data_IF_521863019297
#
_entry.id   IF_521863019297
#
_cell.length_a   1.000
_cell.length_b   1.000
_cell.length_c   1.000
_cell.angle_alpha   90.00
_cell.angle_beta   90.00
_cell.angle_gamma   90.00
#
_symmetry.space_group_name_H-M   'P 1'
#
loop_
_entity.id
_entity.type
_entity.pdbx_description
1 polymer ?
#
# COMPACT_ATOMS: atom_id res chain seq x y z
N UNK A 1 -1.80 -1.86 -0.11
CA UNK A 1 -0.10 -2.34 0.52
C UNK A 1 0.59 -1.73 0.99
N UNK A 2 1.20 -2.00 1.85
CA UNK A 2 2.34 -2.12 2.93
C UNK A 2 3.84 -2.28 2.80
N UNK A 3 4.80 -1.74 2.50
CA UNK A 3 6.15 -1.86 2.69
C UNK A 3 6.55 -1.92 4.24
N UNK A 4 6.77 -3.32 4.58
CA UNK A 4 6.90 -3.68 5.72
C UNK A 4 9.03 -3.20 5.87
N UNK A 5 9.27 -2.82 4.79
CA UNK A 5 10.73 -3.24 4.92
C UNK A 5 11.63 -2.47 5.79
N UNK A 6 13.01 -2.56 6.00
CA UNK A 6 13.71 -2.11 7.31
C UNK A 6 13.92 -0.62 7.09
N UNK A 7 13.97 -0.18 6.22
CA UNK A 7 13.54 1.25 5.89
C UNK A 7 12.51 2.16 6.31
N UNK A 8 11.71 1.42 6.14
CA UNK A 8 10.38 1.88 7.02
C UNK A 8 10.53 1.93 8.18
N UNK A 9 10.25 0.22 8.77
CA UNK A 9 10.84 0.62 10.32
C UNK A 9 11.96 1.23 11.33
N UNK A 10 13.03 1.78 10.50
CA UNK A 10 14.10 2.33 11.31
C UNK A 10 13.75 3.91 11.00
N UNK A 11 13.47 3.89 10.20
CA UNK A 11 12.74 5.53 9.95
C UNK A 11 11.64 5.61 11.51
N UNK A 12 10.76 5.07 11.45
CA UNK A 12 9.69 4.79 12.44
C UNK A 12 7.84 5.16 11.28
N UNK A 13 8.36 5.02 10.17
CA UNK A 13 7.35 4.99 9.04
C UNK A 13 6.17 4.15 9.03
N UNK A 14 6.24 3.14 10.02
CA UNK A 14 5.24 2.15 9.91
C UNK A 14 4.58 2.44 10.92
N UNK A 15 5.16 2.93 11.99
CA UNK A 15 4.31 3.81 13.16
C UNK A 15 2.95 4.94 12.27
N UNK A 16 3.70 5.62 11.68
CA UNK A 16 2.73 6.70 10.66
C UNK A 16 1.91 6.12 10.06
N UNK A 17 2.22 4.89 8.75
CA UNK A 17 1.63 4.51 8.02
C UNK A 17 0.18 3.26 9.07
N UNK A 18 0.40 3.27 10.35
CA UNK A 18 -1.17 3.03 10.75
C UNK A 18 -1.74 4.18 10.83
N UNK A 19 -1.55 5.24 11.51
CA UNK A 19 -2.29 6.21 11.28
C UNK A 19 -3.32 6.64 9.72
N UNK A 20 -2.39 6.32 8.79
CA UNK A 20 -3.06 6.14 7.14
C UNK A 20 -3.50 5.09 6.94
N UNK A 21 -3.63 4.15 7.29
CA UNK A 21 -3.95 2.79 7.39
C UNK A 21 -5.66 2.89 8.07
N UNK A 22 -5.47 3.14 8.91
CA UNK A 22 -6.81 3.84 9.78
C UNK A 22 -7.72 4.57 9.03
N UNK A 23 -7.08 5.56 8.88
CA UNK A 23 -7.93 6.60 7.84
C UNK A 23 -8.59 5.94 6.79
N UNK A 24 -7.84 5.25 5.59
CA UNK A 24 -8.28 4.96 4.76
C UNK A 24 -9.66 3.92 4.78
N UNK A 25 -9.44 2.86 6.21
CA UNK A 25 -10.25 1.69 6.57
C UNK A 25 -11.27 2.87 7.20
N UNK A 26 -11.34 3.82 7.70
CA UNK A 26 -12.44 4.48 8.33
C UNK A 26 -13.15 5.10 6.58
N UNK A 27 -12.86 5.70 6.26
CA UNK A 27 -13.05 6.02 4.35
C UNK A 27 -13.91 4.42 3.94
N UNK A 28 -13.04 3.69 3.92
CA UNK A 28 -13.46 2.34 3.15
C UNK A 28 -15.24 1.82 3.70
N UNK A 29 -14.96 2.26 5.37
CA UNK A 29 -16.26 2.01 6.09
C UNK A 29 -16.86 2.70 5.91
N UNK A 30 -16.94 3.75 6.05
CA UNK A 30 -18.45 4.62 5.77
C UNK A 30 -18.86 4.62 4.26
N UNK A 31 -17.86 4.06 2.75
CA UNK A 31 -18.36 3.92 1.86
C UNK A 31 -18.96 2.24 1.97
N UNK A 32 -19.18 1.59 2.67
CA UNK A 32 -19.13 0.50 2.74
C UNK A 32 -18.64 -0.82 1.52
N UNK A 33 -17.26 0.08 1.76
CA UNK A 33 -15.96 -0.92 0.57
C UNK A 33 -15.66 -2.52 1.30
N UNK A 34 -15.25 -3.15 0.19
CA UNK A 34 -14.28 -3.89 1.01
C UNK A 34 -13.11 -3.83 0.75
N UNK A 35 -12.20 -3.85 1.85
CA UNK A 35 -10.63 -4.04 1.89
C UNK A 35 -10.02 -5.32 2.15
N UNK A 36 -8.80 -5.11 1.67
CA UNK A 36 -7.82 -5.71 1.53
C UNK A 36 -6.36 -5.06 2.07
N UNK A 37 -5.23 -6.27 2.63
CA UNK A 37 -4.09 -5.23 2.96
C UNK A 37 -2.79 -6.99 2.80
N UNK A 38 -2.02 -6.14 2.23
CA UNK A 38 -0.99 -7.24 1.41
C UNK A 38 0.53 -6.05 1.94
N UNK A 39 1.13 -6.86 3.09
CA UNK A 39 2.46 -6.52 2.92
C UNK A 39 3.27 -7.10 2.40
N UNK A 40 4.64 -6.30 2.51
CA UNK A 40 5.60 -6.88 2.01
C UNK A 40 6.91 -6.21 2.70
N UNK A 41 7.71 -7.34 2.78
CA UNK A 41 9.41 -6.91 3.40
C UNK A 41 10.22 -8.47 2.63
N UNK A 42 11.82 -7.91 2.44
CA UNK A 42 12.20 -8.69 2.01
C UNK A 42 12.26 -9.14 1.17
N UNK A 43 11.97 -10.60 1.13
CA UNK A 43 11.69 -11.76 -0.12
C UNK A 43 10.03 -12.06 0.14
N UNK A 44 9.36 -11.63 0.87
CA UNK A 44 8.30 -11.71 1.34
C UNK A 44 6.78 -11.10 0.92
N UNK A 45 5.76 -11.61 0.48
CA UNK A 45 4.56 -10.83 0.35
C UNK A 45 3.77 -11.40 1.12
N UNK A 46 2.93 -10.72 1.50
CA UNK A 46 1.64 -11.16 3.08
C UNK A 46 0.57 -10.75 2.56
N UNK A 47 -0.64 -11.81 2.36
CA UNK A 47 -1.55 -11.18 2.44
C UNK A 47 -2.23 -11.32 3.86
N UNK A 48 -1.97 -10.13 4.57
CA UNK A 48 -2.42 -10.22 6.05
C UNK A 48 -3.89 -9.96 6.14
N UNK A 49 -4.63 -8.79 5.31
CA UNK A 49 -5.81 -8.88 6.07
C UNK A 49 -6.75 -9.74 4.47
N UNK A 50 -7.44 -10.72 4.17
CA UNK A 50 -8.03 -11.27 3.29
C UNK A 50 -9.37 -10.25 2.87
N UNK A 51 -9.47 -10.01 1.78
CA UNK A 51 -10.67 -9.16 1.12
C UNK A 51 -11.76 -9.33 2.19
N UNK A 52 -12.53 -8.50 3.13
CA UNK A 52 -13.72 -8.29 4.05
C UNK A 52 -14.05 -7.10 3.68
N UNK A 53 -15.17 -7.23 4.11
CA UNK A 53 -16.36 -5.56 4.57
C UNK A 53 -14.95 -4.42 5.41
N UNK A 54 -15.28 -3.24 5.26
CA UNK A 54 -14.21 -2.58 6.07
C UNK A 54 -14.87 -2.49 7.30
N UNK A 55 -13.95 -3.07 8.26
CA UNK A 55 -14.87 -2.70 9.92
C UNK A 55 -13.63 -2.08 10.97
N UNK A 56 -13.65 -1.85 12.21
CA UNK A 56 -12.92 -1.57 12.62
C UNK A 56 -12.12 -2.30 12.75
N UNK A 57 -10.77 -1.50 12.80
CA UNK A 57 -9.39 -2.24 12.53
C UNK A 57 -8.64 -2.39 14.31
N UNK A 58 -8.13 -4.00 14.42
CA UNK A 58 -7.79 -4.05 15.72
C UNK A 58 -6.27 -3.49 15.87
N UNK A 59 -5.72 -3.54 17.10
CA UNK A 59 -4.57 -2.75 17.13
C UNK A 59 -3.04 -3.58 16.68
N UNK A 60 -2.84 -4.38 16.94
CA UNK A 60 -1.51 -5.27 16.82
C UNK A 60 -0.46 -5.62 15.37
N UNK A 61 -1.01 -4.97 14.08
CA UNK A 61 -0.85 -5.57 12.93
C UNK A 61 0.10 -4.62 12.26
N UNK A 62 0.96 -4.37 12.51
CA UNK A 62 2.28 -3.82 11.66
C UNK A 62 3.93 -4.29 12.13
N UNK A 63 3.64 -5.62 12.61
CA UNK A 63 4.98 -6.38 12.96
C UNK A 63 5.91 -6.76 11.69
N UNK A 64 7.09 -6.26 11.46
CA UNK A 64 7.36 -6.38 10.34
C UNK A 64 7.59 -8.04 9.53
N UNK A 65 6.76 -8.40 8.65
CA UNK A 65 7.37 -9.69 7.67
C UNK A 65 9.25 -9.67 8.16
N UNK A 66 9.03 -10.88 8.50
CA UNK A 66 10.88 -11.56 9.00
C UNK A 66 11.14 -11.34 7.65
N UNK A 67 12.25 -11.10 7.11
CA UNK A 67 12.88 -11.22 6.04
C UNK A 67 13.99 -10.39 5.93
N UNK A 68 15.97 -10.66 5.37
CA UNK A 68 16.30 -10.23 5.49
C UNK A 68 16.45 -9.73 3.63
N UNK A 69 17.29 -8.48 3.10
CA UNK A 69 17.15 -8.09 1.75
C UNK A 69 15.74 -8.18 1.06
N UNK A 70 15.85 -6.79 0.47
CA UNK A 70 15.03 -6.83 -0.73
C UNK A 70 13.67 -6.13 -0.36
N UNK A 71 12.67 -5.84 -1.35
CA UNK A 71 11.48 -5.30 -1.37
C UNK A 71 10.68 -5.74 -2.65
N UNK A 72 9.84 -6.62 -2.35
CA UNK A 72 9.06 -7.34 -3.72
C UNK A 72 8.13 -6.74 -3.88
N UNK A 73 8.41 -5.82 -4.28
CA UNK A 73 7.51 -4.61 -4.37
C UNK A 73 6.56 -4.96 -5.66
N UNK A 74 7.30 -5.81 -6.96
CA UNK A 74 6.40 -5.85 -8.34
C UNK A 74 5.38 -7.43 -7.65
N UNK A 75 5.89 -8.63 -7.27
CA UNK A 75 5.16 -9.28 -6.68
C UNK A 75 4.01 -9.29 -5.60
N UNK A 76 4.06 -7.83 -4.85
CA UNK A 76 3.16 -7.24 -3.86
C UNK A 76 2.01 -6.83 -5.02
N UNK A 77 2.28 -6.33 -5.82
CA UNK A 77 1.48 -5.65 -7.26
C UNK A 77 1.13 -6.54 -7.94
N UNK A 78 1.73 -7.43 -8.37
CA UNK A 78 0.61 -8.81 -8.90
C UNK A 78 -0.18 -9.25 -8.03
N UNK A 79 0.12 -9.43 -6.76
CA UNK A 79 -0.82 -10.14 -5.83
C UNK A 79 -1.99 -9.16 -5.74
N UNK A 80 -2.09 -8.05 -5.41
CA UNK A 80 -2.95 -6.87 -5.74
C UNK A 80 -3.50 -6.91 -6.67
N UNK A 81 -3.24 -6.91 -8.20
CA UNK A 81 -3.69 -7.18 -9.54
C UNK A 81 -5.19 -7.98 -9.30
N UNK A 82 -4.37 -9.39 -9.22
CA UNK A 82 -4.93 -10.74 -8.95
C UNK A 82 -5.96 -10.46 -7.87
N UNK A 83 -5.87 -9.72 -6.93
CA UNK A 83 -7.00 -9.85 -5.87
C UNK A 83 -7.68 -8.81 -6.62
N UNK A 84 -7.64 -7.88 -7.05
CA UNK A 84 -8.67 -6.83 -7.63
C UNK A 84 -9.56 -7.39 -8.63
N UNK A 85 -8.87 -8.04 -9.54
CA UNK A 85 -9.78 -9.01 -11.04
C UNK A 85 -10.57 -9.82 -10.09
N UNK A 86 -9.68 -10.56 -8.81
CA UNK A 86 -10.98 -11.94 -8.97
C UNK A 86 -12.34 -10.81 -8.03
N UNK A 87 -12.14 -9.96 -7.46
CA UNK A 87 -13.05 -9.47 -6.74
C UNK A 87 -14.03 -8.51 -7.58
N UNK A 88 -13.37 -7.78 -8.31
CA UNK A 88 -13.83 -6.30 -9.03
C UNK A 88 -14.10 -6.30 -10.37
N UNK A 89 -13.22 -7.57 -10.82
CA UNK A 89 -13.02 -7.86 -12.70
C UNK A 89 -14.56 -8.12 -12.85
N UNK A 90 -15.70 -8.86 -12.36
CA UNK A 90 -17.07 -9.70 -13.22
C UNK A 90 -18.38 -8.67 -12.95
N UNK A 91 -17.84 -7.46 -12.19
CA UNK A 91 -19.08 -6.51 -11.58
C UNK A 91 -18.93 -5.36 -12.19
N UNK A 92 -19.64 -4.48 -13.06
CA UNK A 92 -19.72 -3.07 -13.36
C UNK A 92 -19.57 -1.96 -12.43
N UNK A 93 -19.92 -2.33 -11.26
CA UNK A 93 -20.12 -1.37 -9.82
C UNK A 93 -19.39 -1.74 -9.25
N UNK A 94 -17.88 -2.51 -9.45
CA UNK A 94 -17.17 -2.61 -8.33
C UNK A 94 -15.28 -1.56 -9.01
N UNK A 95 -15.11 -0.65 -8.49
CA UNK A 95 -14.51 -0.14 -8.56
C UNK A 95 -12.97 -0.13 -7.89
N UNK A 96 -11.87 -1.06 -8.52
CA UNK A 96 -10.88 -1.15 -8.09
C UNK A 96 -9.78 -0.17 -7.59
N UNK A 97 -9.38 -0.06 -6.44
CA UNK A 97 -8.85 1.10 -5.84
C UNK A 97 -7.38 0.45 -5.10
N UNK A 98 -6.31 0.49 -5.39
CA UNK A 98 -5.28 0.61 -4.30
C UNK A 98 -3.93 1.80 -4.26
N UNK A 99 -4.21 1.17 -2.99
CA UNK A 99 -3.23 2.41 -2.08
C UNK A 99 -1.77 1.58 -1.66
N UNK A 100 -0.35 2.47 -1.94
CA UNK A 100 0.96 1.80 -2.19
C UNK A 100 1.59 2.93 -0.28
N UNK A 101 2.05 1.93 0.43
CA UNK A 101 2.18 2.86 1.71
C UNK A 101 3.89 2.39 1.42
N UNK A 102 4.77 3.66 1.19
CA UNK A 102 6.32 3.34 1.01
C UNK A 102 7.06 4.32 1.11
N UNK A 103 8.53 3.77 1.79
CA UNK A 103 9.41 4.80 1.52
C UNK A 103 10.63 5.48 0.43
N UNK A 104 9.61 3.96 -0.66
CA UNK A 104 10.31 4.43 -2.11
C UNK A 104 11.78 4.16 -2.54
N UNK A 105 12.00 2.93 -1.03
CA UNK A 105 13.76 2.35 -1.21
C UNK A 105 14.13 1.77 -2.05
N UNK A 106 13.07 1.13 -2.34
CA UNK A 106 13.10 -0.19 -3.68
C UNK A 106 13.33 0.32 -5.39
N UNK A 107 14.34 -0.10 -5.68
CA UNK A 107 14.40 0.47 -7.20
C UNK A 107 13.50 -0.84 -7.92
N UNK A 108 12.65 -1.56 -8.12
CA UNK A 108 11.44 -1.92 -8.86
C UNK A 108 10.39 -0.86 -9.31
N UNK A 109 10.24 -1.17 -10.64
CA UNK A 109 8.92 0.08 -11.40
C UNK A 109 8.15 -0.81 -11.74
N UNK A 110 6.74 -1.91 -10.92
CA UNK A 110 5.96 -2.14 -11.53
C UNK A 110 5.28 -1.41 -12.35
N UNK A 111 4.48 -1.99 -13.25
CA UNK A 111 2.99 -1.55 -14.32
C UNK A 111 2.22 -1.26 -13.12
N UNK A 112 1.15 -0.32 -13.25
CA UNK A 112 0.05 -0.13 -12.34
C UNK A 112 -0.84 -1.55 -12.46
N UNK A 113 -1.39 -2.14 -11.65
CA UNK A 113 -2.44 -3.43 -12.16
C UNK A 113 -3.58 -2.37 -13.22
N UNK A 114 -4.16 -3.06 -14.28
CA UNK A 114 -5.16 -3.02 -15.08
C UNK A 114 -6.09 -2.81 -14.08
N UNK A 115 -6.66 -3.59 -12.96
CA UNK A 115 -7.42 -3.75 -12.51
C UNK A 115 -7.90 -2.81 -11.35
N UNK A 116 -6.59 -2.24 -11.13
CA UNK A 116 -6.75 -1.12 -10.48
C UNK A 116 -7.18 0.31 -11.06
N UNK A 117 -8.59 0.69 -10.83
CA UNK A 117 -9.35 1.10 -11.75
C UNK A 117 -8.54 3.30 -11.10
N UNK A 118 -8.39 2.70 -9.37
CA UNK A 118 -7.78 4.41 -8.85
C UNK A 118 -6.75 3.68 -7.82
N UNK A 119 -5.77 4.96 -8.42
CA UNK A 119 -3.91 4.27 -7.81
C UNK A 119 -3.91 5.44 -6.32
N UNK A 120 -3.26 5.22 -5.65
CA UNK A 120 -2.79 6.28 -4.64
C UNK A 120 -1.73 5.63 -4.20
N UNK A 121 -0.50 6.55 -3.63
CA UNK A 121 0.90 6.52 -3.30
C UNK A 121 0.72 7.62 -2.09
N UNK A 122 1.07 7.00 -0.68
CA UNK A 122 1.58 7.64 0.02
C UNK A 122 3.18 7.35 0.51
N UNK A 123 3.93 8.21 0.50
CA UNK A 123 5.22 8.76 0.63
C UNK A 123 5.59 9.02 2.22
N UNK A 124 6.41 7.93 2.28
CA UNK A 124 7.09 8.02 3.63
C UNK A 124 8.19 8.62 3.63
N UNK A 125 9.04 9.05 2.48
CA UNK A 125 10.82 9.44 2.30
C UNK A 125 10.50 10.54 3.23
N UNK A 126 11.65 9.95 3.96
CA UNK A 126 12.28 11.04 4.99
C UNK A 126 14.13 11.22 4.67
N UNK A 127 14.50 12.14 5.55
CA UNK A 127 15.59 12.39 5.10
C UNK A 127 16.12 13.83 4.54
N UNK A 128 17.25 14.83 4.71
CA UNK A 128 17.54 15.73 3.83
C UNK A 128 17.85 15.42 2.53
N UNK A 129 18.25 14.47 1.94
CA UNK A 129 18.28 14.35 0.51
C UNK A 129 17.57 12.69 0.24
N UNK A 130 16.37 13.57 -0.82
CA UNK A 130 15.05 13.04 -1.39
C UNK A 130 15.38 12.08 -2.57
N UNK A 131 15.18 10.87 -2.44
CA UNK A 131 15.74 10.27 -4.22
C UNK A 131 14.65 9.91 -5.09
N UNK A 132 12.93 10.97 -4.44
CA UNK A 132 12.00 10.91 -5.28
C UNK A 132 11.16 9.47 -6.37
N UNK A 133 11.48 8.35 -5.66
CA UNK A 133 11.28 6.78 -6.71
C UNK A 133 9.54 7.12 -6.46
N UNK A 134 9.40 6.89 -4.76
CA UNK A 134 7.67 7.03 -4.93
C UNK A 134 6.76 7.86 -5.94
N UNK A 135 7.09 9.38 -5.71
CA UNK A 135 6.76 10.32 -6.33
C UNK A 135 6.81 9.99 -8.18
N UNK A 136 8.07 9.41 -8.74
CA UNK A 136 8.10 8.99 -9.46
C UNK A 136 7.27 7.51 -9.96
N UNK A 137 7.12 6.56 -9.28
CA UNK A 137 6.00 5.86 -9.77
C UNK A 137 5.00 6.48 -9.57
N UNK A 138 4.07 7.29 -8.76
CA UNK A 138 3.11 7.71 -8.36
C UNK A 138 2.80 8.56 -10.03
N UNK A 139 3.65 8.80 -10.54
CA UNK A 139 3.61 10.10 -11.83
C UNK A 139 3.84 8.79 -12.99
N UNK A 140 4.45 7.78 -13.01
CA UNK A 140 4.44 6.59 -14.17
C UNK A 140 3.08 5.62 -13.67
N UNK A 141 2.17 5.77 -12.69
CA UNK A 141 0.75 4.72 -12.46
C UNK A 141 0.14 5.92 -12.71
N UNK A 142 -0.18 7.05 -13.17
CA UNK A 142 -1.22 8.47 -12.94
C UNK A 142 -2.03 8.09 -11.74
N UNK A 143 -0.94 7.94 -10.61
CA UNK A 143 -1.61 7.70 -9.18
C UNK A 143 -1.70 9.48 -8.55
N UNK A 144 -2.93 9.17 -7.39
CA UNK A 144 -2.49 10.09 -6.40
C UNK A 144 -0.95 10.08 -5.52
N UNK A 145 -0.47 11.20 -5.49
CA UNK A 145 0.80 11.17 -4.79
C UNK A 145 0.91 11.84 -3.69
N UNK A 146 0.60 11.38 -2.52
CA UNK A 146 0.30 12.30 -0.87
C UNK A 146 1.50 11.62 -0.43
N UNK A 147 2.08 13.23 0.27
CA UNK A 147 3.76 12.56 1.72
C UNK A 147 2.56 11.96 2.66
N UNK A 148 2.98 11.64 3.45
CA UNK A 148 2.53 11.11 4.60
C UNK A 148 2.44 12.23 5.95
N UNK A 149 3.54 12.81 5.70
CA UNK A 149 2.61 14.74 6.85
C UNK A 149 1.51 15.23 6.28
N UNK A 150 1.20 14.96 5.25
CA UNK A 150 -0.08 15.69 4.62
C UNK A 150 -1.20 14.60 4.05
N UNK A 151 -1.15 14.03 4.58
CA UNK A 151 -2.32 12.79 5.07
C UNK A 151 -3.33 13.02 5.89
N UNK A 152 -4.15 13.71 5.65
CA UNK A 152 -5.74 14.02 6.35
C UNK A 152 -6.44 13.11 5.78
N UNK A 153 -7.05 12.27 6.67
CA UNK A 153 -8.08 11.61 6.68
C UNK A 153 -9.33 11.80 5.92
#
# INVERSE_FOLDING_TARGET
MLDCSASMAASGALARAKGVLLSLMEEAYRRREQVALICFAGTRVELRLPPRKAAAWNDDWIAPIGGGGGTPLQAAVEQAGQLLQRHCGAEASCQGWLWLLTDGRTRERPARPAAAQEAGIVDFESGRVRLGRAAALAAAWDARHVRADDFAG
#
